data_IF_504943797593
#
_entry.id   IF_504943797593
#
_cell.length_a   1.000
_cell.length_b   1.000
_cell.length_c   1.000
_cell.angle_alpha   90.00
_cell.angle_beta   90.00
_cell.angle_gamma   90.00
#
_symmetry.space_group_name_H-M   'P 1'
#
loop_
_entity.id
_entity.type
_entity.pdbx_description
1 polymer ?
#
# COMPACT_ATOMS: atom_id res chain seq x y z
N UNK A 1 -32.63 -17.10 -34.69
CA UNK A 1 -31.46 -18.54 -34.56
C UNK A 1 -30.44 -18.25 -34.68
N UNK A 2 -29.26 -18.29 -33.70
CA UNK A 2 -27.89 -17.69 -33.63
C UNK A 2 -27.24 -19.05 -34.66
N UNK A 3 -26.19 -18.52 -35.83
CA UNK A 3 -25.02 -19.13 -36.62
C UNK A 3 -24.37 -20.09 -35.77
N UNK A 4 -24.11 -21.00 -35.97
CA UNK A 4 -23.27 -22.19 -35.09
C UNK A 4 -21.58 -21.60 -35.35
N UNK A 5 -21.63 -21.17 -36.77
CA UNK A 5 -20.40 -20.30 -36.52
C UNK A 5 -19.90 -18.92 -35.85
N UNK A 6 -21.38 -18.28 -35.27
CA UNK A 6 -20.90 -17.33 -34.28
C UNK A 6 -20.66 -17.99 -32.69
N UNK A 7 -20.69 -18.92 -32.79
CA UNK A 7 -20.48 -19.33 -31.05
C UNK A 7 -19.39 -20.11 -30.81
N UNK A 8 -19.31 -20.31 -32.32
CA UNK A 8 -17.68 -21.28 -32.69
C UNK A 8 -16.47 -19.86 -32.43
N UNK A 9 -16.52 -18.88 -33.12
CA UNK A 9 -15.82 -18.01 -33.13
C UNK A 9 -15.54 -17.40 -31.65
N UNK A 10 -17.08 -17.19 -31.13
CA UNK A 10 -16.77 -16.43 -29.16
C UNK A 10 -15.94 -17.45 -28.87
N UNK A 11 -16.02 -18.81 -29.11
CA UNK A 11 -15.62 -19.54 -27.41
C UNK A 11 -13.96 -19.20 -27.94
N UNK A 12 -13.52 -19.41 -29.09
CA UNK A 12 -11.88 -19.08 -29.71
C UNK A 12 -11.54 -17.66 -28.90
N UNK A 13 -12.29 -16.73 -29.13
CA UNK A 13 -12.31 -15.23 -28.77
C UNK A 13 -11.66 -15.23 -27.03
N UNK A 14 -12.91 -16.26 -26.82
CA UNK A 14 -13.23 -16.23 -25.08
C UNK A 14 -11.54 -17.63 -24.70
N UNK A 15 -11.58 -17.87 -25.71
CA UNK A 15 -9.92 -19.38 -25.07
C UNK A 15 -8.85 -18.67 -25.11
N UNK A 16 -8.67 -17.28 -26.06
CA UNK A 16 -7.66 -17.22 -26.50
C UNK A 16 -7.75 -15.73 -25.57
N UNK A 17 -8.60 -14.84 -25.00
CA UNK A 17 -8.16 -13.85 -23.95
C UNK A 17 -7.71 -14.75 -22.37
N UNK A 18 -8.31 -15.88 -22.62
CA UNK A 18 -7.38 -16.51 -21.47
C UNK A 18 -6.55 -17.00 -21.34
N UNK A 19 -5.60 -17.01 -22.39
CA UNK A 19 -4.57 -17.92 -22.73
C UNK A 19 -3.29 -16.63 -22.61
N UNK A 20 -3.30 -15.40 -23.34
CA UNK A 20 -2.89 -14.40 -23.10
C UNK A 20 -2.22 -13.98 -22.35
N UNK A 21 -3.02 -13.65 -20.93
CA UNK A 21 -2.38 -13.44 -19.37
C UNK A 21 -1.62 -14.89 -18.99
N UNK A 22 -1.70 -15.39 -19.22
CA UNK A 22 -1.10 -17.23 -18.70
C UNK A 22 0.41 -16.78 -19.24
N UNK A 23 0.55 -16.22 -20.35
CA UNK A 23 1.91 -16.35 -21.21
C UNK A 23 2.64 -15.05 -20.93
N UNK A 24 1.89 -14.08 -20.10
CA UNK A 24 2.77 -12.92 -19.53
C UNK A 24 3.01 -13.02 -18.13
N UNK A 25 3.30 -14.22 -17.29
CA UNK A 25 3.58 -14.08 -16.01
C UNK A 25 5.00 -14.59 -16.44
N UNK A 26 5.86 -13.85 -15.75
CA UNK A 26 6.88 -14.50 -15.77
C UNK A 26 7.16 -15.84 -15.19
N UNK A 27 7.85 -16.83 -15.55
CA UNK A 27 7.94 -18.02 -15.19
C UNK A 27 8.95 -17.95 -13.81
N UNK A 28 8.38 -18.60 -12.75
CA UNK A 28 8.83 -18.44 -11.79
C UNK A 28 10.67 -19.06 -11.76
N UNK A 29 10.45 -20.45 -12.72
CA UNK A 29 11.49 -21.37 -12.96
C UNK A 29 12.97 -20.61 -13.26
N UNK A 30 12.81 -19.58 -14.22
CA UNK A 30 14.08 -18.50 -14.81
C UNK A 30 14.27 -17.41 -14.04
N UNK A 31 13.75 -17.30 -12.55
CA UNK A 31 14.24 -16.19 -11.86
C UNK A 31 14.95 -16.82 -10.69
N UNK A 32 14.81 -18.32 -10.59
CA UNK A 32 15.96 -18.39 -9.44
C UNK A 32 16.99 -19.03 -9.96
N UNK A 33 17.05 -19.44 -11.71
CA UNK A 33 17.86 -20.38 -12.20
C UNK A 33 18.90 -19.33 -12.31
N UNK A 34 19.12 -18.18 -12.34
CA UNK A 34 19.98 -17.28 -13.04
C UNK A 34 21.23 -16.56 -12.03
N UNK A 35 20.69 -16.36 -10.73
CA UNK A 35 21.22 -15.70 -9.77
C UNK A 35 21.89 -16.57 -8.63
N UNK A 36 21.87 -17.93 -8.25
CA UNK A 36 22.47 -19.05 -7.62
C UNK A 36 24.21 -18.47 -7.90
N UNK A 37 24.48 -17.89 -7.88
CA UNK A 37 25.85 -17.42 -7.36
C UNK A 37 25.82 -17.09 -5.44
N UNK A 38 26.00 -17.94 -4.67
CA UNK A 38 25.95 -17.56 -3.43
C UNK A 38 26.85 -17.02 -2.68
N UNK A 39 27.04 -15.25 -3.26
CA UNK A 39 28.22 -14.57 -2.03
C UNK A 39 27.24 -14.33 -0.68
N UNK A 40 28.08 -15.32 0.11
CA UNK A 40 27.54 -15.18 1.46
C UNK A 40 27.39 -14.19 1.97
N UNK A 41 28.36 -12.81 1.88
CA UNK A 41 27.85 -11.40 1.94
C UNK A 41 26.40 -10.70 1.78
N UNK A 42 26.32 -10.97 0.38
CA UNK A 42 24.93 -10.38 0.02
C UNK A 42 23.35 -10.87 0.35
N UNK A 43 23.57 -12.78 0.87
CA UNK A 43 22.78 -12.81 1.79
C UNK A 43 22.74 -12.20 3.12
N UNK A 44 23.52 -11.88 3.83
CA UNK A 44 24.17 -11.53 5.05
C UNK A 44 23.14 -9.68 4.90
N UNK A 45 23.38 -9.10 3.70
CA UNK A 45 23.23 -7.70 3.74
C UNK A 45 21.59 -7.85 3.69
N UNK A 46 21.08 -8.94 2.76
CA UNK A 46 19.42 -9.20 2.39
C UNK A 46 19.13 -9.25 4.12
N UNK A 47 19.48 -10.37 4.88
CA UNK A 47 19.40 -10.47 6.38
C UNK A 47 19.03 -9.56 7.28
N UNK A 48 20.20 -8.98 7.41
CA UNK A 48 20.02 -7.46 8.01
C UNK A 48 19.53 -6.44 7.45
N UNK A 49 19.06 -6.22 6.31
CA UNK A 49 18.06 -5.19 5.81
C UNK A 49 16.73 -5.90 5.74
N UNK A 50 16.46 -7.24 5.86
CA UNK A 50 14.82 -7.40 6.31
C UNK A 50 15.13 -7.43 7.77
N UNK A 51 16.15 -7.68 8.94
CA UNK A 51 15.94 -7.35 10.54
C UNK A 51 15.68 -5.62 10.40
N UNK A 52 16.30 -4.92 9.99
CA UNK A 52 15.48 -3.10 9.91
C UNK A 52 14.15 -2.89 9.80
N UNK A 53 14.19 -4.02 8.74
CA UNK A 53 12.17 -3.67 8.22
C UNK A 53 11.45 -3.75 9.17
N UNK A 54 11.79 -5.36 10.06
CA UNK A 54 10.96 -5.60 10.84
C UNK A 54 10.90 -5.12 11.90
N UNK A 55 11.81 -4.34 12.23
CA UNK A 55 12.07 -3.53 13.38
C UNK A 55 10.85 -2.00 13.51
N UNK A 56 11.36 -1.58 11.69
CA UNK A 56 10.53 -0.15 11.38
C UNK A 56 9.00 -0.46 11.72
N UNK A 57 8.79 -1.67 11.57
CA UNK A 57 7.27 -2.30 11.47
C UNK A 57 6.83 -1.82 12.61
N UNK A 58 7.29 -2.86 13.84
CA UNK A 58 7.41 -2.64 15.03
C UNK A 58 7.09 -1.73 15.73
N UNK A 59 7.78 -0.54 15.25
CA UNK A 59 8.06 0.73 15.81
C UNK A 59 6.72 1.52 15.73
N UNK A 60 6.27 1.68 14.07
CA UNK A 60 5.13 2.02 13.59
C UNK A 60 3.53 1.55 14.32
N UNK A 61 4.28 0.24 14.81
CA UNK A 61 2.19 -0.85 15.45
C UNK A 61 2.59 0.32 16.46
N UNK A 62 3.81 0.61 17.54
CA UNK A 62 3.96 0.54 18.85
C UNK A 62 3.22 2.53 18.23
N UNK A 63 3.55 3.16 17.76
CA UNK A 63 3.85 4.50 17.22
C UNK A 63 1.95 4.75 17.16
N UNK A 64 0.94 3.50 16.35
CA UNK A 64 -0.06 3.45 15.59
C UNK A 64 -0.92 3.04 17.33
N UNK A 65 -0.87 2.75 18.11
CA UNK A 65 -1.49 2.52 18.93
C UNK A 65 -1.31 3.49 19.82
N UNK A 66 -0.33 4.28 20.09
CA UNK A 66 -0.42 5.34 21.14
C UNK A 66 -1.25 6.84 19.99
N UNK A 67 -1.72 6.42 18.97
CA UNK A 67 -2.68 7.25 18.49
C UNK A 67 -4.03 6.57 18.37
N UNK A 68 -4.07 5.63 18.68
CA UNK A 68 -5.51 4.59 18.68
C UNK A 68 -5.75 4.33 20.11
N UNK A 69 -5.29 5.60 20.68
CA UNK A 69 -6.26 5.30 22.68
C UNK A 69 -7.56 5.15 22.35
N UNK A 70 -8.08 4.16 23.67
CA UNK A 70 -9.63 3.63 23.02
C UNK A 70 -10.75 4.67 23.36
N UNK A 71 -9.53 5.64 23.72
CA UNK A 71 -10.76 6.82 24.20
C UNK A 71 -11.20 7.80 22.91
N UNK A 72 -10.70 7.54 22.04
CA UNK A 72 -10.70 8.24 20.55
C UNK A 72 -11.31 7.24 19.63
N UNK A 73 -11.64 6.11 19.79
CA UNK A 73 -12.18 5.18 19.27
C UNK A 73 -13.51 5.02 19.09
N UNK A 74 -14.46 6.17 19.19
CA UNK A 74 -15.59 6.05 19.45
C UNK A 74 -15.91 6.51 18.05
N UNK A 75 -15.87 5.88 17.03
CA UNK A 75 -16.68 5.97 15.84
C UNK A 75 -17.84 5.99 15.72
N UNK A 76 -18.44 7.71 15.69
CA UNK A 76 -19.56 8.01 15.37
C UNK A 76 -20.43 7.65 13.97
N UNK A 77 -19.62 6.75 13.77
CA UNK A 77 -20.25 6.40 11.88
C UNK A 77 -19.87 7.54 10.99
N UNK A 78 -19.68 9.04 11.25
CA UNK A 78 -19.29 10.28 10.64
C UNK A 78 -17.95 10.13 9.43
N UNK A 79 -17.52 9.00 9.40
CA UNK A 79 -16.63 9.26 8.15
C UNK A 79 -17.75 8.32 7.18
N UNK A 80 -18.38 7.16 7.46
CA UNK A 80 -19.13 6.35 6.28
C UNK A 80 -20.29 7.73 5.18
N UNK A 81 -19.26 7.89 4.23
CA UNK A 81 -20.00 8.22 3.12
C UNK A 81 -19.34 9.81 2.75
N UNK A 82 -17.94 9.99 3.82
CA UNK A 82 -16.76 11.07 3.51
C UNK A 82 -16.48 10.91 1.96
N UNK A 83 -16.33 11.53 1.23
CA UNK A 83 -15.87 11.77 -0.51
C UNK A 83 -14.28 12.11 0.23
N UNK A 84 -13.46 11.30 -1.18
CA UNK A 84 -12.01 11.72 -0.73
C UNK A 84 -11.89 13.06 -1.04
N UNK A 85 -12.36 14.03 -1.35
CA UNK A 85 -12.29 15.11 -0.99
C UNK A 85 -12.76 16.17 -0.13
N UNK A 86 -13.38 15.51 0.72
CA UNK A 86 -13.83 16.16 2.10
C UNK A 86 -12.89 15.43 3.09
N UNK A 87 -12.45 14.12 3.25
CA UNK A 87 -11.29 13.81 3.67
C UNK A 87 -9.96 14.68 4.01
N UNK A 88 -9.36 14.98 2.03
CA UNK A 88 -8.88 15.98 1.54
C UNK A 88 -8.72 16.97 2.33
N UNK A 89 -10.02 18.00 2.67
CA UNK A 89 -10.26 19.19 3.18
C UNK A 89 -10.00 18.95 4.47
N UNK A 90 -10.57 18.01 5.52
CA UNK A 90 -10.24 17.43 6.69
C UNK A 90 -8.49 17.06 7.08
N UNK A 91 -8.09 17.02 6.05
CA UNK A 91 -6.57 16.46 6.62
C UNK A 91 -5.67 17.77 5.95
N UNK A 92 -6.01 18.45 5.20
CA UNK A 92 -5.44 19.76 5.21
C UNK A 92 -5.68 21.10 6.61
N UNK A 93 -7.24 20.67 6.92
CA UNK A 93 -7.00 21.45 8.36
C UNK A 93 -6.66 20.82 9.77
N UNK A 94 -6.78 20.11 9.42
CA UNK A 94 -5.76 19.11 10.85
C UNK A 94 -4.11 19.52 10.57
N UNK A 95 -3.36 19.22 9.18
CA UNK A 95 -2.39 19.68 9.09
C UNK A 95 -2.08 21.23 9.16
N UNK A 96 -2.92 22.25 8.91
CA UNK A 96 -2.69 23.45 9.28
C UNK A 96 -2.69 23.76 10.66
N UNK A 97 -3.83 23.06 11.26
CA UNK A 97 -4.07 23.24 13.16
C UNK A 97 -2.89 22.78 13.54
N UNK A 98 -1.68 21.87 12.99
CA UNK A 98 -0.74 21.13 13.51
C UNK A 98 0.71 21.46 13.03
N UNK A 99 0.52 22.93 12.17
CA UNK A 99 1.59 23.68 11.78
C UNK A 99 2.06 24.42 12.87
N UNK A 100 3.45 24.24 12.94
CA UNK A 100 4.32 24.90 14.04
C UNK A 100 4.45 26.26 14.10
N UNK A 101 4.00 26.99 12.87
CA UNK A 101 3.57 28.30 12.59
C UNK A 101 2.43 28.51 12.39
N UNK A 102 1.27 28.42 12.91
CA UNK A 102 0.01 28.45 12.98
C UNK A 102 -0.59 29.47 13.35
N UNK A 103 -1.75 30.52 12.72
CA UNK A 103 -1.64 31.67 13.87
C UNK A 103 -2.30 31.39 15.44
N UNK A 104 -1.94 32.22 16.04
CA UNK A 104 -2.06 31.77 17.31
C UNK A 104 -1.14 31.42 18.52
N UNK A 105 -0.13 30.80 17.94
CA UNK A 105 0.91 29.75 18.00
C UNK A 105 2.08 31.19 18.28
N UNK A 106 2.27 31.57 19.94
CA UNK A 106 3.31 32.24 20.01
C UNK A 106 4.63 31.96 20.57
N UNK A 107 5.67 32.45 19.44
CA UNK A 107 7.07 32.27 19.13
C UNK A 107 7.38 32.20 20.64
N UNK A 108 7.96 31.22 21.42
CA UNK A 108 8.31 31.20 22.81
C UNK A 108 9.80 31.79 22.49
N UNK A 109 10.18 32.47 21.89
CA UNK A 109 11.34 33.04 21.71
C UNK A 109 11.22 35.03 21.67
N UNK A 110 11.16 35.04 23.12
CA UNK A 110 11.16 36.53 23.58
C UNK A 110 12.31 36.62 24.72
N UNK A 111 13.77 36.82 24.27
CA UNK A 111 14.52 36.63 24.92
C UNK A 111 15.59 37.97 24.64
#
# INVERSE_FOLDING_TARGET
>A
MVRPTCLLICCLLGALMLVVPAASYPSLNDYYRTDISEDPEEIMDMLNRLGSLIQLQRQMDSYKDGITSEKRALDLGLTRGYSGALQAKHLMGIAAANYAGGPGRRRRDAH
#
